data_IF_722513718234
#
_entry.id   IF_722513718234
#
_cell.length_a   1.000
_cell.length_b   1.000
_cell.length_c   1.000
_cell.angle_alpha   90.00
_cell.angle_beta   90.00
_cell.angle_gamma   90.00
#
_symmetry.space_group_name_H-M   'P 1'
#
loop_
_entity.id
_entity.type
_entity.pdbx_description
1 polymer ?
#
# COMPACT_ATOMS: atom_id res chain seq x y z
N UNK A 1 -4.89 -18.51 -15.67
CA UNK A 1 -3.84 -18.68 -14.73
C UNK A 1 -2.50 -18.48 -15.72
N UNK A 2 -2.04 -17.18 -15.02
CA UNK A 2 -0.77 -16.87 -15.39
C UNK A 2 -0.24 -17.16 -14.39
N UNK A 3 1.08 -17.74 -14.40
CA UNK A 3 2.21 -18.02 -13.86
C UNK A 3 2.37 -16.76 -12.70
N UNK A 4 2.64 -16.52 -11.68
CA UNK A 4 3.00 -15.36 -10.78
C UNK A 4 4.23 -14.96 -10.88
N UNK A 5 4.69 -14.04 -11.33
CA UNK A 5 5.80 -13.57 -11.30
C UNK A 5 6.05 -13.55 -10.16
N UNK A 6 7.81 -13.69 -9.83
CA UNK A 6 7.86 -13.30 -8.33
C UNK A 6 7.67 -12.10 -8.05
N UNK A 7 7.85 -11.74 -6.89
CA UNK A 7 7.40 -10.10 -6.30
C UNK A 7 8.47 -9.78 -6.54
N UNK A 8 8.71 -8.21 -7.12
CA UNK A 8 9.82 -6.98 -7.36
C UNK A 8 10.01 -6.73 -6.47
N UNK A 9 9.37 -5.84 -5.88
CA UNK A 9 9.22 -5.03 -4.44
C UNK A 9 8.51 -6.16 -3.24
N UNK A 10 9.20 -5.27 -2.28
CA UNK A 10 7.96 -5.63 -0.80
C UNK A 10 8.00 -4.19 -0.07
N UNK A 11 6.75 -3.53 -0.05
CA UNK A 11 6.96 -2.89 1.07
C UNK A 11 6.34 -2.93 2.46
N UNK A 12 6.97 -2.52 3.10
CA UNK A 12 6.84 -2.65 4.77
C UNK A 12 6.26 -1.07 5.08
N UNK A 13 4.72 -1.58 5.38
CA UNK A 13 3.64 -0.37 5.58
C UNK A 13 3.29 -0.29 7.43
N UNK A 14 4.23 0.02 8.09
CA UNK A 14 3.97 -0.04 9.74
C UNK A 14 2.79 0.82 10.26
N UNK A 15 1.90 0.29 10.39
CA UNK A 15 0.20 0.53 10.98
C UNK A 15 0.76 0.69 12.69
N UNK A 16 -0.07 2.14 13.21
CA UNK A 16 0.02 2.09 14.85
C UNK A 16 -0.57 1.32 15.35
N UNK A 17 -0.56 0.96 16.80
CA UNK A 17 -1.37 -0.67 17.46
C UNK A 17 -2.68 0.13 17.39
N UNK A 18 -3.70 -0.61 17.19
CA UNK A 18 -5.26 -0.90 16.95
C UNK A 18 -5.81 0.08 15.94
N UNK A 19 -4.96 0.24 14.91
CA UNK A 19 -5.43 0.56 13.68
C UNK A 19 -5.52 -0.05 12.21
N UNK A 20 -5.31 -1.56 12.85
CA UNK A 20 -5.38 -2.50 11.45
C UNK A 20 -6.57 -1.81 10.59
N UNK A 21 -7.69 -2.43 11.60
CA UNK A 21 -8.97 -2.54 10.70
C UNK A 21 -9.34 -1.37 9.93
N UNK A 22 -8.61 -0.30 10.25
CA UNK A 22 -9.09 1.18 9.56
C UNK A 22 -7.96 1.43 8.49
N UNK A 23 -7.07 0.80 8.22
CA UNK A 23 -6.08 0.64 7.49
C UNK A 23 -6.21 -0.68 6.38
N UNK A 24 -7.08 -1.44 6.61
CA UNK A 24 -7.79 -2.62 5.88
C UNK A 24 -8.79 -2.17 5.50
N UNK A 25 -9.66 -1.15 5.85
CA UNK A 25 -10.91 -0.46 5.36
C UNK A 25 -10.47 0.56 4.20
N UNK A 26 -9.30 1.24 4.87
CA UNK A 26 -8.62 2.18 3.74
C UNK A 26 -8.38 1.63 2.36
N UNK A 27 -7.74 0.80 2.51
CA UNK A 27 -7.03 -0.42 1.39
C UNK A 27 -8.16 0.19 0.38
N UNK A 28 -9.54 -0.82 1.31
CA UNK A 28 -10.21 -1.52 0.46
C UNK A 28 -11.09 -0.44 -0.15
N UNK A 29 -11.57 0.91 0.63
CA UNK A 29 -12.87 1.75 0.34
C UNK A 29 -12.40 2.31 -0.33
N UNK A 30 -10.65 2.92 0.24
CA UNK A 30 -10.19 4.40 -0.28
C UNK A 30 -9.19 3.78 -1.94
N UNK A 31 -7.93 2.88 -1.72
CA UNK A 31 -7.31 3.01 -2.27
C UNK A 31 -7.54 2.41 -3.90
N UNK A 32 -7.92 0.78 -3.62
CA UNK A 32 -8.57 -0.01 -4.70
C UNK A 32 -9.27 0.79 -5.44
N UNK A 33 -10.29 1.60 -4.92
CA UNK A 33 -11.23 2.53 -6.08
C UNK A 33 -10.89 3.22 -6.47
N UNK A 34 -9.77 3.70 -6.15
CA UNK A 34 -8.87 5.11 -6.83
C UNK A 34 -7.93 4.56 -7.91
N UNK A 35 -7.67 3.21 -7.49
CA UNK A 35 -6.58 2.82 -8.88
C UNK A 35 -7.34 2.56 -10.08
N UNK A 36 -8.76 1.17 -9.22
CA UNK A 36 -9.19 0.70 -10.81
C UNK A 36 -10.11 2.42 -11.15
N UNK A 37 -9.78 3.31 -10.46
CA UNK A 37 -10.35 4.78 -11.76
C UNK A 37 -9.16 4.97 -12.69
N UNK A 38 -8.30 5.46 -11.52
CA UNK A 38 -6.87 6.22 -12.37
C UNK A 38 -6.28 5.44 -12.98
N UNK A 39 -5.55 4.28 -12.47
CA UNK A 39 -4.48 3.14 -12.84
C UNK A 39 -5.68 2.05 -12.87
N UNK A 40 -5.89 1.70 -13.81
CA UNK A 40 -6.72 0.21 -13.95
C UNK A 40 -5.87 -0.69 -14.61
N UNK A 41 -4.74 -0.24 -15.00
CA UNK A 41 -3.46 -1.46 -15.42
C UNK A 41 -2.54 -1.77 -14.20
N UNK A 42 -2.67 -1.14 -13.45
CA UNK A 42 -1.59 -1.85 -12.27
C UNK A 42 -2.61 -2.48 -10.88
N UNK A 43 -4.13 -3.19 -10.71
CA UNK A 43 -4.77 -3.07 -9.83
C UNK A 43 -4.35 -5.10 -10.10
N UNK A 44 -3.64 -5.28 -10.98
CA UNK A 44 -3.25 -6.80 -10.72
C UNK A 44 -1.81 -6.96 -10.72
N UNK A 45 -1.03 -6.12 -10.15
CA UNK A 45 -0.12 -5.72 -10.26
C UNK A 45 0.63 -6.05 -9.05
N UNK A 46 -0.23 -5.93 -7.56
CA UNK A 46 0.45 -5.62 -6.33
C UNK A 46 -1.11 -6.99 -5.09
N UNK A 47 -0.73 -6.92 -4.07
CA UNK A 47 -1.42 -7.65 -3.27
C UNK A 47 -1.24 -7.42 -2.35
N UNK A 48 -1.97 -7.22 -1.03
CA UNK A 48 -1.58 -6.42 0.73
C UNK A 48 -1.75 -7.91 1.61
N UNK A 49 -0.67 -8.43 1.59
CA UNK A 49 -0.98 -9.37 2.62
C UNK A 49 -0.83 -8.57 4.64
N UNK A 50 -2.28 -9.34 5.19
CA UNK A 50 -2.48 -8.66 6.55
C UNK A 50 -1.37 -9.36 7.64
N UNK A 51 -1.15 -8.40 8.55
CA UNK A 51 -0.30 -8.95 9.69
C UNK A 51 -1.30 -10.75 10.13
N UNK A 52 -0.15 -11.51 10.95
CA UNK A 52 -0.42 -12.36 11.64
C UNK A 52 -1.43 -11.84 12.89
N UNK A 53 -2.79 -12.53 12.73
CA UNK A 53 -3.76 -12.28 14.04
C UNK A 53 -3.64 -12.48 15.41
N UNK A 54 -2.50 -13.57 15.55
CA UNK A 54 -1.59 -13.59 17.01
C UNK A 54 -0.65 -12.67 17.63
N UNK A 55 -0.58 -11.38 16.53
CA UNK A 55 0.47 -10.75 17.29
C UNK A 55 -0.26 -10.10 18.57
N UNK A 56 1.03 -9.83 19.55
CA UNK A 56 0.76 -9.17 20.76
C UNK A 56 -0.65 -7.45 20.50
N UNK A 57 -0.95 -7.73 21.27
CA UNK A 57 -2.03 -6.43 21.67
C UNK A 57 -0.65 -5.26 21.66
N UNK A 58 -0.85 -3.36 21.65
CA UNK A 58 0.02 -2.48 21.73
C UNK A 58 0.90 -2.49 20.94
N UNK A 59 1.29 -3.49 19.61
CA UNK A 59 2.68 -3.51 18.67
C UNK A 59 2.42 -3.21 17.47
N UNK A 60 3.15 -2.50 16.86
CA UNK A 60 2.95 -1.52 15.74
C UNK A 60 3.26 -2.68 14.86
N UNK A 61 2.03 -2.70 13.63
CA UNK A 61 2.12 -3.68 12.88
C UNK A 61 3.01 -3.84 11.42
N UNK A 62 3.73 -4.59 10.78
CA UNK A 62 3.97 -4.51 9.42
C UNK A 62 2.91 -5.27 8.19
N UNK A 63 2.20 -4.33 8.08
CA UNK A 63 1.09 -4.96 6.22
C UNK A 63 2.55 -5.03 5.52
N UNK A 64 2.31 -5.63 4.41
CA UNK A 64 3.33 -6.29 3.20
C UNK A 64 2.24 -6.35 2.50
N UNK A 65 2.94 -4.75 1.48
CA UNK A 65 2.19 -5.12 0.08
C UNK A 65 3.76 -5.58 -1.41
N UNK A 66 3.13 -6.77 -1.90
CA UNK A 66 4.30 -7.44 -2.80
C UNK A 66 3.65 -6.63 -4.33
N UNK A 67 4.72 -6.49 -4.84
CA UNK A 67 4.77 -5.86 -6.30
C UNK A 67 5.04 -6.79 -7.34
N UNK A 68 4.52 -7.31 -8.68
CA UNK A 68 4.81 -7.64 -9.64
C UNK A 68 4.73 -7.39 -10.85
N UNK A 69 5.79 -7.58 -11.82
CA UNK A 69 5.36 -7.94 -12.95
C UNK A 69 6.25 -5.89 -13.21
N UNK A 70 5.60 -5.34 -13.93
CA UNK A 70 6.33 -4.16 -14.40
C UNK A 70 5.71 -2.76 -13.83
N UNK A 71 5.85 -3.02 -12.09
CA UNK A 71 5.15 -2.32 -11.48
C UNK A 71 6.35 -1.29 -10.63
N UNK A 72 6.80 0.02 -10.85
CA UNK A 72 7.37 0.99 -10.36
C UNK A 72 7.27 1.39 -8.85
N UNK A 73 8.18 1.25 -7.88
CA UNK A 73 7.69 2.46 -6.59
C UNK A 73 6.90 3.31 -6.98
N UNK A 74 6.88 4.19 -8.16
CA UNK A 74 6.40 5.67 -8.28
C UNK A 74 5.56 5.66 -8.92
N UNK A 75 4.67 4.02 -9.20
CA UNK A 75 3.20 3.94 -9.22
C UNK A 75 2.44 3.56 -8.24
N UNK A 76 3.15 3.76 -7.22
CA UNK A 76 2.22 2.99 -5.66
C UNK A 76 2.19 4.82 -5.16
N UNK A 77 2.57 6.00 -5.63
CA UNK A 77 2.62 6.68 -5.12
C UNK A 77 1.05 7.37 -4.32
N UNK A 78 1.13 7.41 -3.64
CA UNK A 78 -0.73 7.50 -2.78
C UNK A 78 -1.28 8.64 -3.54
N UNK A 79 -0.29 9.63 -3.31
CA UNK A 79 -1.12 11.46 -3.29
C UNK A 79 -0.83 11.63 -4.50
N UNK A 80 -0.05 11.06 -5.67
CA UNK A 80 -0.82 11.55 -7.20
C UNK A 80 -2.01 10.55 -7.59
N UNK A 81 -1.68 9.59 -7.34
CA UNK A 81 -3.46 8.28 -7.56
C UNK A 81 -5.19 8.92 -6.90
N UNK A 82 -4.55 9.72 -5.69
CA UNK A 82 -5.63 10.55 -5.19
C UNK A 82 -6.11 11.55 -6.03
N UNK A 83 -4.70 12.85 -6.20
CA UNK A 83 -5.00 13.46 -6.69
C UNK A 83 -5.97 13.48 -8.26
N UNK A 84 -5.65 12.03 -8.84
CA UNK A 84 -5.90 12.24 -10.06
C UNK A 84 -7.47 11.30 -9.91
N UNK A 85 -7.58 10.60 -9.06
CA UNK A 85 -8.77 9.98 -8.45
C UNK A 85 -10.12 10.89 -7.85
N UNK A 86 -9.67 11.83 -7.07
CA UNK A 86 -10.76 12.43 -6.29
C UNK A 86 -10.51 13.65 -6.20
N UNK A 87 -9.36 14.32 -7.05
CA UNK A 87 -9.07 15.67 -6.82
C UNK A 87 -8.25 16.25 -5.47
N UNK A 88 -7.55 17.39 -5.28
CA UNK A 88 -6.62 17.68 -4.46
C UNK A 88 -7.04 18.07 -2.92
N UNK A 89 -8.06 18.54 -3.02
CA UNK A 89 -9.15 18.74 -1.92
C UNK A 89 -8.95 17.38 -0.89
N UNK A 90 -9.85 16.41 -2.19
CA UNK A 90 -10.22 14.86 -1.30
C UNK A 90 -9.05 14.19 -0.97
N UNK A 91 -7.91 14.58 -1.86
CA UNK A 91 -6.56 13.54 -1.77
C UNK A 91 -5.53 13.98 -0.10
N UNK A 92 -5.81 15.24 0.17
CA UNK A 92 -5.03 15.83 1.35
C UNK A 92 -5.98 15.22 2.86
N UNK A 93 -6.90 15.07 2.31
CA UNK A 93 -7.95 14.56 3.26
C UNK A 93 -7.83 12.55 3.57
N UNK A 94 -7.55 11.96 2.66
CA UNK A 94 -7.05 10.98 2.18
C UNK A 94 -5.63 10.44 2.74
N UNK A 95 -4.71 11.42 2.66
CA UNK A 95 -3.47 11.65 2.69
C UNK A 95 -3.16 11.68 4.21
N UNK A 96 -3.81 12.60 5.11
CA UNK A 96 -3.21 12.90 6.21
C UNK A 96 -4.46 11.62 7.19
N UNK A 97 -5.59 11.20 6.81
CA UNK A 97 -6.16 9.97 7.60
C UNK A 97 -4.99 8.99 7.30
N UNK A 98 -4.22 8.74 6.18
CA UNK A 98 -3.34 7.58 6.07
C UNK A 98 -2.43 7.80 7.01
N UNK A 99 -1.54 8.84 6.84
CA UNK A 99 -0.16 9.44 7.91
C UNK A 99 -1.14 9.07 9.20
N UNK A 100 -2.12 9.04 10.01
CA UNK A 100 -2.48 9.14 11.03
C UNK A 100 -2.80 7.64 11.61
N UNK A 101 -2.62 6.77 10.20
CA UNK A 101 -2.83 5.74 10.72
C UNK A 101 -1.19 4.34 10.80
N UNK A 102 -0.09 5.75 10.31
CA UNK A 102 1.57 5.03 9.93
C UNK A 102 2.05 5.46 11.22
N UNK A 103 3.09 4.48 11.40
CA UNK A 103 3.62 4.24 12.82
C UNK A 103 5.34 4.52 11.85
N UNK A 104 5.58 5.80 11.25
CA UNK A 104 6.76 6.00 10.70
C UNK A 104 6.69 5.84 9.06
N UNK A 105 7.81 5.78 8.49
CA UNK A 105 7.36 5.74 6.89
C UNK A 105 7.89 4.40 6.68
N UNK A 106 7.42 4.18 5.40
CA UNK A 106 7.17 2.96 4.89
C UNK A 106 8.81 2.33 4.25
N UNK A 107 9.24 0.95 4.26
CA UNK A 107 10.38 0.55 4.25
C UNK A 107 10.22 -0.20 3.17
N UNK A 108 11.02 -0.42 1.77
CA UNK A 108 11.04 -0.83 0.52
C UNK A 108 12.28 -1.61 0.85
N UNK A 109 11.80 -2.79 0.47
CA UNK A 109 12.51 -4.31 0.03
C UNK A 109 12.68 -4.56 -1.75
N UNK A 110 13.43 -4.11 -2.31
CA UNK A 110 13.93 -4.75 -3.88
C UNK A 110 13.96 -6.58 -3.56
N UNK A 111 13.51 -7.21 -4.28
CA UNK A 111 13.66 -8.76 -4.23
C UNK A 111 14.41 -9.21 -5.50
N UNK A 112 14.69 -8.04 -6.74
CA UNK A 112 15.27 -8.58 -7.54
C UNK A 112 16.34 -8.21 -7.67
N UNK A 113 17.23 -7.66 -6.80
CA UNK A 113 18.79 -7.61 -6.52
C UNK A 113 18.61 -6.18 -7.30
N UNK A 114 17.75 -5.26 -7.43
CA UNK A 114 18.44 -3.94 -8.01
C UNK A 114 18.34 -3.07 -6.59
N UNK A 115 18.71 -2.09 -6.19
CA UNK A 115 18.98 -1.71 -4.69
C UNK A 115 17.58 -0.65 -4.86
N UNK A 116 17.01 -0.97 -3.58
CA UNK A 116 15.81 0.20 -3.19
C UNK A 116 16.28 1.46 -3.66
N UNK A 117 15.87 2.11 -3.53
CA UNK A 117 16.47 4.18 -3.36
C UNK A 117 15.77 4.23 -2.11
#
# INVERSE_FOLDING_TARGET
MTTTDSPRYVLATYVKAGRDDDFERFMRDVVVPAEVQARPHQTDMWHLMRPAADQPEGCTRAWLIFFHGPSALDDWSLEPLFDEAYGPDASREHMKYFEDMMDGEQTVYALDGETAL
#
